data_IF_668100205942
#
_entry.id   IF_668100205942
#
_cell.length_a   1.000
_cell.length_b   1.000
_cell.length_c   1.000
_cell.angle_alpha   90.00
_cell.angle_beta   90.00
_cell.angle_gamma   90.00
#
_symmetry.space_group_name_H-M   'P 1'
#
loop_
_entity.id
_entity.type
_entity.pdbx_description
1 polymer ?
#
# COMPACT_ATOMS: atom_id res chain seq x y z
N UNK A 1 -1.30 2.84 12.96
CA UNK A 1 -1.53 1.77 12.09
C UNK A 1 -1.99 1.69 10.95
N UNK A 2 -2.07 1.73 9.53
CA UNK A 2 -2.54 1.60 8.68
C UNK A 2 -3.06 0.14 8.16
N UNK A 3 -4.22 -0.39 7.49
CA UNK A 3 -4.36 -1.52 7.16
C UNK A 3 -4.71 -1.49 5.54
N UNK A 4 -4.71 -2.45 4.88
CA UNK A 4 -5.30 -2.69 3.58
C UNK A 4 -6.82 -2.25 4.16
N UNK A 5 -7.70 -1.39 3.38
CA UNK A 5 -9.07 -1.68 3.46
C UNK A 5 -9.60 -2.54 3.00
N UNK A 6 -10.77 -3.45 3.64
CA UNK A 6 -11.59 -4.23 3.16
C UNK A 6 -12.15 -3.57 1.42
N UNK A 7 -12.68 -4.40 0.54
CA UNK A 7 -12.84 -3.37 -0.68
C UNK A 7 -14.59 -3.21 -0.03
N UNK A 8 -15.33 -3.63 0.47
CA UNK A 8 -16.67 -3.72 0.71
C UNK A 8 -16.66 -1.92 1.74
N UNK A 9 -15.88 -1.67 2.50
CA UNK A 9 -15.72 -0.42 3.19
C UNK A 9 -14.97 0.47 1.90
N UNK A 10 -14.35 0.18 1.47
CA UNK A 10 -13.97 1.38 -0.07
C UNK A 10 -15.24 2.07 -0.62
N UNK A 11 -16.23 0.26 -0.88
CA UNK A 11 -17.25 0.92 -1.89
C UNK A 11 -18.25 1.73 -0.99
N UNK A 12 -18.23 1.69 0.35
CA UNK A 12 -19.41 1.87 1.37
C UNK A 12 -18.99 3.76 1.50
N UNK A 13 -17.80 3.82 1.89
CA UNK A 13 -17.25 5.04 1.93
C UNK A 13 -17.29 6.01 0.24
N UNK A 14 -16.87 5.28 -0.86
CA UNK A 14 -17.45 5.59 -2.19
C UNK A 14 -18.77 5.83 -2.73
N UNK A 15 -19.52 5.33 -2.00
CA UNK A 15 -21.10 5.31 -1.58
C UNK A 15 -21.35 6.63 -0.61
N UNK A 16 -20.88 7.04 -0.21
CA UNK A 16 -21.18 8.10 0.89
C UNK A 16 -20.41 9.52 0.35
N UNK A 17 -19.56 9.35 -0.54
CA UNK A 17 -19.08 10.59 -0.96
C UNK A 17 -19.49 10.44 -2.22
N UNK A 18 -20.26 10.00 -3.15
CA UNK A 18 -20.99 9.88 -4.28
C UNK A 18 -21.82 10.87 -4.10
N UNK A 19 -23.09 10.01 -3.38
CA UNK A 19 -24.17 10.78 -2.78
C UNK A 19 -24.17 11.89 -2.43
N UNK A 20 -23.09 12.42 -1.38
CA UNK A 20 -22.88 13.96 -0.65
C UNK A 20 -22.59 14.96 -2.07
N UNK A 21 -21.78 14.08 -3.21
CA UNK A 21 -21.41 15.44 -3.82
C UNK A 21 -22.47 15.11 -4.99
N UNK A 22 -22.94 14.25 -5.37
CA UNK A 22 -24.18 14.37 -6.46
C UNK A 22 -25.44 14.98 -5.63
N UNK A 23 -25.92 14.73 -4.33
CA UNK A 23 -27.40 15.26 -3.32
C UNK A 23 -27.48 15.88 -2.52
N UNK A 24 -26.18 15.96 -1.86
CA UNK A 24 -25.78 17.47 -0.59
C UNK A 24 -25.79 16.57 0.56
N UNK A 25 -26.47 15.12 0.33
CA UNK A 25 -26.66 14.51 1.94
C UNK A 25 -26.17 13.04 1.33
N UNK A 26 -26.19 12.12 2.84
CA UNK A 26 -25.25 11.15 2.86
C UNK A 26 -26.78 9.84 2.36
N UNK A 27 -27.82 10.04 1.46
CA UNK A 27 -29.18 9.53 1.08
C UNK A 27 -28.62 8.78 -0.14
N UNK A 28 -29.36 7.45 -0.26
CA UNK A 28 -28.69 6.95 -1.64
C UNK A 28 -29.48 7.83 -2.99
N UNK A 29 -28.82 8.16 -3.47
CA UNK A 29 -28.99 8.84 -4.93
C UNK A 29 -28.23 8.31 -5.89
N UNK A 30 -28.60 9.52 -7.27
CA UNK A 30 -27.96 8.99 -8.77
C UNK A 30 -26.97 9.52 -9.21
N UNK A 31 -25.49 8.78 -9.35
CA UNK A 31 -24.77 9.72 -10.09
C UNK A 31 -24.56 10.06 -11.75
N UNK A 32 -24.06 11.47 -11.86
CA UNK A 32 -23.93 11.70 -13.22
C UNK A 32 -22.97 11.51 -14.10
N UNK A 33 -21.93 10.81 -12.89
CA UNK A 33 -20.85 10.53 -13.51
C UNK A 33 -20.08 9.49 -12.32
N UNK A 34 -19.38 8.90 -13.79
CA UNK A 34 -18.75 7.41 -12.75
C UNK A 34 -17.32 7.76 -12.12
N UNK A 35 -17.55 7.19 -10.30
CA UNK A 35 -16.33 7.93 -9.26
C UNK A 35 -15.56 7.54 -10.09
N UNK A 36 -14.78 6.68 -10.83
CA UNK A 36 -13.72 6.62 -11.54
C UNK A 36 -12.91 8.21 -12.20
N UNK A 37 -14.10 8.43 -13.30
CA UNK A 37 -14.15 9.68 -13.70
C UNK A 37 -13.72 10.94 -13.00
N UNK A 38 -14.44 11.13 -11.83
CA UNK A 38 -14.44 11.91 -10.95
C UNK A 38 -13.30 11.73 -9.99
N UNK A 39 -12.60 10.78 -10.07
CA UNK A 39 -11.65 10.76 -9.25
C UNK A 39 -10.11 11.40 -9.96
N UNK A 40 -10.24 11.38 -11.40
CA UNK A 40 -9.26 11.82 -11.92
C UNK A 40 -8.96 13.32 -11.99
N UNK A 41 -7.61 13.67 -12.44
CA UNK A 41 -6.78 15.40 -11.77
C UNK A 41 -7.61 16.06 -13.03
N UNK A 42 -7.79 17.04 -12.13
CA UNK A 42 -8.64 18.21 -12.39
C UNK A 42 -7.40 18.86 -14.22
N UNK A 43 -6.74 18.68 -14.67
CA UNK A 43 -5.84 18.39 -16.06
C UNK A 43 -6.62 17.07 -16.70
N UNK A 44 -7.20 16.20 -16.43
CA UNK A 44 -7.83 15.15 -17.28
C UNK A 44 -9.54 15.30 -17.33
N UNK A 45 -10.15 16.02 -16.83
CA UNK A 45 -10.78 16.53 -16.73
C UNK A 45 -11.90 15.69 -15.50
N UNK A 46 -11.42 15.64 -14.25
CA UNK A 46 -11.61 15.21 -12.99
C UNK A 46 -12.33 16.04 -12.09
N UNK A 47 -12.50 15.83 -11.43
CA UNK A 47 -12.15 16.75 -9.89
C UNK A 47 -11.06 16.90 -8.78
N UNK A 48 -10.38 15.67 -9.20
CA UNK A 48 -9.57 15.76 -8.73
C UNK A 48 -9.54 15.23 -7.00
N UNK A 49 -10.38 14.37 -6.86
CA UNK A 49 -10.81 13.95 -5.32
C UNK A 49 -10.35 12.67 -5.19
N UNK A 50 -9.14 12.41 -4.47
CA UNK A 50 -8.18 11.23 -4.30
C UNK A 50 -9.52 9.67 -4.19
N UNK A 51 -8.97 8.97 -4.78
CA UNK A 51 -9.27 7.70 -5.02
C UNK A 51 -8.85 7.12 -4.11
N UNK A 52 -9.64 6.21 -2.83
CA UNK A 52 -9.89 5.43 -1.62
C UNK A 52 -8.59 4.69 -1.63
N UNK A 53 -9.02 4.04 -2.60
CA UNK A 53 -8.21 2.44 -2.71
C UNK A 53 -6.67 2.64 -3.14
N UNK A 54 -6.13 3.48 -4.07
CA UNK A 54 -5.30 3.94 -4.30
C UNK A 54 -4.36 4.79 -3.20
N UNK A 55 -5.07 5.67 -2.58
CA UNK A 55 -4.29 6.37 -1.07
C UNK A 55 -4.21 5.22 -0.15
N UNK A 56 -5.08 4.52 -0.19
CA UNK A 56 -5.13 3.26 1.01
C UNK A 56 -3.67 2.00 0.13
N UNK A 57 -3.48 2.00 -0.73
CA UNK A 57 -2.55 0.93 -1.48
C UNK A 57 -1.62 1.78 -1.39
N UNK A 58 -0.89 2.94 -1.53
CA UNK A 58 -0.25 3.80 -1.57
C UNK A 58 0.64 4.01 -0.15
N UNK A 59 -0.53 4.03 0.71
CA UNK A 59 0.30 4.50 2.10
C UNK A 59 0.78 2.91 2.80
N UNK A 60 -0.04 2.25 2.36
CA UNK A 60 0.69 0.48 2.80
C UNK A 60 2.21 0.10 2.15
N UNK A 61 2.17 0.69 0.81
CA UNK A 61 3.40 0.70 0.02
C UNK A 61 4.31 1.63 0.26
N UNK A 62 4.08 2.99 1.34
CA UNK A 62 5.17 3.32 2.18
C UNK A 62 5.05 2.81 3.73
N UNK A 63 4.53 1.56 4.31
CA UNK A 63 4.78 1.30 4.95
C UNK A 63 5.53 -0.03 5.04
N UNK A 64 5.37 -0.74 3.84
CA UNK A 64 5.96 -1.74 3.61
C UNK A 64 7.79 -1.03 3.17
N UNK A 65 7.63 0.03 2.32
CA UNK A 65 9.28 0.78 2.07
C UNK A 65 9.72 0.84 3.00
N UNK A 66 9.38 1.48 4.46
CA UNK A 66 10.10 1.19 5.58
C UNK A 66 10.84 0.12 6.17
N UNK A 67 10.18 -1.22 6.07
CA UNK A 67 10.14 -1.90 6.47
C UNK A 67 11.66 -2.73 5.70
N UNK A 68 11.49 -2.41 4.37
CA UNK A 68 12.56 -2.78 3.31
C UNK A 68 13.89 -1.88 3.69
N UNK A 69 13.57 -0.56 4.12
CA UNK A 69 14.30 -0.19 4.42
C UNK A 69 15.18 0.20 5.63
N UNK A 70 14.88 -1.09 6.54
CA UNK A 70 15.12 -1.23 7.95
C UNK A 70 15.20 0.40 8.46
N UNK A 71 13.79 1.17 9.03
CA UNK A 71 14.13 2.28 9.36
C UNK A 71 13.28 1.91 10.14
N UNK A 72 14.35 1.22 11.63
CA UNK A 72 14.31 1.25 12.81
C UNK A 72 13.96 2.25 14.01
N UNK A 73 13.72 3.55 13.51
CA UNK A 73 13.14 5.02 14.32
C UNK A 73 11.90 5.22 14.50
N UNK A 74 11.19 4.15 13.40
CA UNK A 74 9.53 3.74 13.68
C UNK A 74 9.22 2.97 14.37
N UNK A 75 8.97 3.01 15.72
CA UNK A 75 8.43 1.86 16.61
C UNK A 75 7.72 0.77 16.20
N UNK A 76 6.66 0.81 15.28
CA UNK A 76 6.30 -0.38 14.29
C UNK A 76 7.66 -1.38 13.58
N UNK A 77 8.16 -1.08 12.77
CA UNK A 77 9.27 -1.00 12.18
C UNK A 77 10.09 -1.84 13.00
N UNK A 78 10.00 -1.57 14.12
CA UNK A 78 11.16 -1.81 15.32
C UNK A 78 10.65 -3.13 15.68
N UNK A 79 9.30 -3.10 16.21
CA UNK A 79 8.58 -4.30 16.25
C UNK A 79 8.34 -5.41 15.62
N UNK A 80 8.13 -4.65 14.03
CA UNK A 80 8.15 -5.95 12.89
C UNK A 80 9.39 -6.78 13.12
N UNK A 81 10.54 -6.67 12.87
CA UNK A 81 11.94 -7.21 13.10
C UNK A 81 12.04 -7.66 14.04
N UNK A 82 11.52 -7.40 15.35
CA UNK A 82 11.66 -7.87 16.79
C UNK A 82 11.18 -9.22 16.86
N UNK A 83 9.41 -9.65 16.63
CA UNK A 83 8.39 -10.17 16.67
C UNK A 83 7.91 -10.71 15.11
N UNK A 84 8.30 -10.21 13.98
CA UNK A 84 7.73 -10.72 12.56
C UNK A 84 8.37 -11.42 11.85
N UNK A 85 9.83 -10.35 11.49
CA UNK A 85 10.94 -10.76 10.88
C UNK A 85 11.97 -11.37 11.37
N UNK A 86 12.86 -10.98 12.69
CA UNK A 86 13.75 -11.17 13.01
C UNK A 86 14.95 -10.98 12.06
N UNK A 87 15.86 -12.04 11.45
CA UNK A 87 16.49 -12.24 10.85
C UNK A 87 16.24 -12.04 9.31
N UNK A 88 15.03 -12.90 9.28
CA UNK A 88 14.53 -13.02 7.56
C UNK A 88 14.27 -11.73 7.31
N UNK A 89 15.01 -11.68 5.94
CA UNK A 89 14.50 -10.40 4.79
C UNK A 89 12.71 -10.70 4.02
N UNK A 90 12.44 -9.56 4.25
CA UNK A 90 10.78 -9.02 4.01
C UNK A 90 10.49 -9.99 2.88
N UNK A 91 11.35 -10.16 1.86
CA UNK A 91 11.41 -10.32 0.47
C UNK A 91 10.98 -12.05 0.94
N UNK A 92 11.92 -12.97 1.66
CA UNK A 92 11.76 -14.43 1.20
C UNK A 92 10.35 -15.21 2.39
N UNK A 93 9.84 -14.66 2.92
CA UNK A 93 8.85 -14.95 3.83
C UNK A 93 7.62 -15.21 3.40
N UNK A 94 6.56 -16.19 3.76
CA UNK A 94 5.86 -16.58 2.96
C UNK A 94 4.76 -15.86 3.09
N UNK A 95 3.60 -15.13 2.15
CA UNK A 95 2.66 -14.39 2.72
C UNK A 95 1.19 -15.09 3.08
N UNK A 96 1.47 -16.77 3.55
CA UNK A 96 0.66 -17.70 3.83
C UNK A 96 0.09 -17.49 5.67
N UNK A 97 1.03 -16.87 5.92
CA UNK A 97 1.79 -16.73 7.83
C UNK A 97 1.32 -15.72 8.01
N UNK A 98 0.73 -15.37 9.44
CA UNK A 98 0.09 -14.15 10.11
C UNK A 98 -1.36 -13.79 9.77
N UNK A 99 -1.77 -12.54 10.58
CA UNK A 99 -2.68 -11.80 10.48
C UNK A 99 -3.02 -11.50 9.04
N UNK A 100 -4.44 -11.39 8.92
CA UNK A 100 -4.66 -10.99 7.36
C UNK A 100 -4.34 -9.74 6.95
N UNK A 101 -3.95 -9.05 8.12
CA UNK A 101 -3.20 -7.58 7.29
C UNK A 101 -1.61 -7.77 6.90
N UNK A 102 -0.80 -9.00 8.11
CA UNK A 102 0.40 -9.07 7.63
C UNK A 102 0.53 -9.41 6.21
N UNK A 103 -0.48 -10.75 6.24
CA UNK A 103 -0.80 -11.29 4.88
C UNK A 103 -0.78 -10.67 3.33
N UNK A 104 -1.63 -9.21 3.64
CA UNK A 104 -2.02 -8.48 2.33
C UNK A 104 -0.86 -7.67 2.63
N UNK A 105 -0.29 -7.02 3.59
CA UNK A 105 1.21 -6.42 3.55
C UNK A 105 2.31 -7.09 2.56
N UNK A 106 2.49 -8.45 3.32
CA UNK A 106 3.45 -8.87 2.52
C UNK A 106 2.83 -9.45 0.95
N UNK A 107 2.11 -9.12 0.30
CA UNK A 107 1.63 -9.64 -1.00
C UNK A 107 1.68 -7.75 -1.73
N UNK A 108 1.66 -6.85 -0.87
CA UNK A 108 2.13 -5.95 -1.61
C UNK A 108 3.52 -5.43 -1.93
N UNK A 109 4.53 -6.69 -1.65
CA UNK A 109 6.16 -6.44 -2.18
C UNK A 109 5.72 -7.06 -3.51
N UNK A 110 5.08 -7.69 -3.72
CA UNK A 110 5.65 -8.51 -5.22
C UNK A 110 4.93 -7.55 -6.38
N UNK A 111 4.44 -6.48 -5.53
CA UNK A 111 3.81 -5.28 -6.66
C UNK A 111 4.99 -4.05 -6.47
N UNK A 112 5.63 -3.87 -5.57
CA UNK A 112 6.67 -3.29 -5.32
C UNK A 112 7.99 -3.70 -6.03
N UNK A 113 8.43 -4.91 -5.78
CA UNK A 113 9.53 -5.28 -5.99
C UNK A 113 10.00 -4.79 -7.81
N UNK A 114 9.50 -4.64 -8.29
CA UNK A 114 10.15 -3.92 -9.78
C UNK A 114 10.54 -3.36 -10.00
N UNK A 115 10.04 -2.07 -8.83
CA UNK A 115 10.24 -0.60 -8.80
C UNK A 115 11.46 0.10 -7.49
N UNK A 116 12.12 -1.51 -6.87
CA UNK A 116 12.76 -1.23 -5.92
C UNK A 116 13.85 -1.53 -6.33
N UNK A 117 15.38 -0.59 -6.10
CA UNK A 117 16.29 -0.75 -6.78
C UNK A 117 17.51 -0.77 -5.23
N UNK A 118 18.23 -1.60 -4.95
CA UNK A 118 19.50 -1.53 -3.90
C UNK A 118 20.13 -0.41 -4.46
N UNK A 119 20.86 -0.02 -3.75
CA UNK A 119 22.31 0.97 -4.04
C UNK A 119 23.32 0.07 -3.08
N UNK A 120 24.19 -0.27 -3.61
CA UNK A 120 25.43 -1.63 -2.91
C UNK A 120 25.73 -0.55 -2.33
N UNK A 121 26.85 -0.66 -1.22
CA UNK A 121 27.93 0.61 -0.63
C UNK A 121 28.28 0.47 0.78
N UNK A 122 28.97 0.76 1.42
CA UNK A 122 29.32 0.34 2.60
C UNK A 122 28.28 0.92 3.98
N UNK A 123 27.95 0.04 4.97
CA UNK A 123 26.90 0.12 5.95
C UNK A 123 25.71 0.17 5.42
N UNK A 124 25.47 -0.46 4.60
CA UNK A 124 24.02 -0.93 3.87
C UNK A 124 23.50 -2.55 4.80
N UNK A 125 22.44 -2.00 5.38
CA UNK A 125 21.40 -3.82 5.49
C UNK A 125 21.20 -4.73 4.72
N UNK A 126 22.15 -4.92 3.31
CA UNK A 126 21.71 -5.12 2.29
C UNK A 126 22.02 -6.58 2.32
N UNK A 127 21.44 -7.77 1.94
CA UNK A 127 21.78 -8.94 2.30
C UNK A 127 21.71 -9.69 0.49
N UNK A 128 22.89 -10.03 0.08
CA UNK A 128 22.74 -10.57 -1.45
C UNK A 128 22.50 -11.47 -1.54
N UNK A 129 21.90 -12.26 -0.28
CA UNK A 129 21.01 -13.56 -0.88
C UNK A 129 19.49 -13.39 -0.61
N UNK A 130 19.41 -12.71 -0.21
CA UNK A 130 18.08 -12.32 0.71
C UNK A 130 16.86 -11.12 -0.31
N UNK A 131 17.84 -10.50 -0.57
CA UNK A 131 17.44 -8.90 -1.23
C UNK A 131 17.34 -9.02 -3.17
N UNK A 132 16.10 -8.40 -3.26
CA UNK A 132 16.16 -8.84 -5.04
C UNK A 132 17.26 -7.67 -5.26
N UNK A 133 18.47 -7.84 -5.37
CA UNK A 133 19.24 -6.70 -6.07
C UNK A 133 19.70 -7.01 -7.79
N UNK A 134 18.91 -8.56 -7.96
CA UNK A 134 19.79 -8.50 -9.48
C UNK A 134 18.34 -8.52 -10.08
N UNK A 135 17.88 -7.48 -11.54
CA UNK A 135 16.27 -8.04 -12.02
C UNK A 135 16.41 -9.32 -12.76
N UNK A 136 15.43 -9.82 -11.98
CA UNK A 136 14.88 -11.06 -12.70
C UNK A 136 14.32 -10.51 -14.13
N UNK A 137 15.37 -10.74 -15.17
CA UNK A 137 14.83 -10.70 -16.13
C UNK A 137 13.70 -11.35 -16.67
N UNK A 138 13.03 -10.58 -17.08
CA UNK A 138 11.19 -10.99 -17.81
C UNK A 138 11.35 -11.23 -19.38
#
# INVERSE_FOLDING_TARGET
>A
MAFILPKHIIKEIERRLRNFLWKGSIEIGYAKVSWQKVCRPVSEGGLGIRDIQALNKGLMSRHLWRIVMHDRTSIWVNWIFQYRLQDYSVWTIRARSGTWGWRKLIRLRDVLRPYILYQIGEGSSFSLWHDPWHARAH
#
